data_IF_079978746724
#
_entry.id   IF_079978746724
#
_cell.length_a   1.000
_cell.length_b   1.000
_cell.length_c   1.000
_cell.angle_alpha   90.00
_cell.angle_beta   90.00
_cell.angle_gamma   90.00
#
_symmetry.space_group_name_H-M   'P 1'
#
loop_
_entity.id
_entity.type
_entity.pdbx_description
1 polymer ?
#
# COMPACT_ATOMS: atom_id res chain seq x y z
N UNK A 1 -9.09 -27.42 57.78
CA UNK A 1 -8.84 -27.26 56.38
C UNK A 1 -9.67 -26.71 55.50
N UNK A 2 -9.21 -25.43 55.22
CA UNK A 2 -9.20 -24.55 54.65
C UNK A 2 -9.07 -24.23 53.09
N UNK A 3 -9.36 -24.66 52.03
CA UNK A 3 -9.19 -24.42 50.53
C UNK A 3 -9.46 -22.85 50.35
N UNK A 4 -7.95 -22.54 49.95
CA UNK A 4 -7.99 -21.10 49.22
C UNK A 4 -8.44 -21.60 47.90
N UNK A 5 -8.72 -20.95 47.30
CA UNK A 5 -9.28 -20.92 45.80
C UNK A 5 -8.81 -19.38 45.15
N UNK A 6 -7.77 -19.78 44.35
CA UNK A 6 -6.87 -18.69 43.47
C UNK A 6 -7.67 -18.35 42.29
N UNK A 7 -8.20 -17.30 42.21
CA UNK A 7 -9.03 -16.85 41.19
C UNK A 7 -7.96 -16.39 40.09
N UNK A 8 -7.34 -17.23 39.26
CA UNK A 8 -6.37 -16.43 38.23
C UNK A 8 -7.35 -15.14 37.27
N UNK A 9 -7.02 -14.27 37.61
CA UNK A 9 -7.88 -13.26 36.22
C UNK A 9 -6.94 -12.97 35.30
N UNK A 10 -7.45 -13.79 33.97
CA UNK A 10 -6.90 -13.62 32.62
C UNK A 10 -7.07 -12.08 32.02
N UNK A 11 -6.54 -11.14 32.24
CA UNK A 11 -6.36 -10.04 31.42
C UNK A 11 -6.78 -9.82 30.15
N UNK A 12 -7.90 -9.97 29.53
CA UNK A 12 -7.66 -10.00 27.70
C UNK A 12 -6.91 -8.75 27.59
N UNK A 13 -5.78 -8.79 27.01
CA UNK A 13 -5.64 -7.55 26.14
C UNK A 13 -6.31 -7.43 25.11
N UNK A 14 -7.29 -6.22 24.83
CA UNK A 14 -7.47 -6.12 23.85
C UNK A 14 -7.05 -5.58 22.85
N UNK A 15 -6.91 -6.13 21.63
CA UNK A 15 -5.73 -5.56 20.46
C UNK A 15 -6.88 -4.49 19.67
N UNK A 16 -6.49 -3.25 20.21
CA UNK A 16 -7.00 -2.00 19.68
C UNK A 16 -6.40 -1.99 18.15
N UNK A 17 -7.23 -2.38 17.17
CA UNK A 17 -6.91 -2.13 15.69
C UNK A 17 -7.07 -0.97 15.93
N UNK A 18 -5.80 0.13 15.51
CA UNK A 18 -5.49 1.55 15.25
C UNK A 18 -5.98 1.61 13.87
N UNK A 19 -7.50 2.06 14.11
CA UNK A 19 -7.85 2.66 12.98
C UNK A 19 -7.14 3.88 12.38
N UNK A 20 -6.24 4.00 11.39
CA UNK A 20 -5.64 5.09 11.30
C UNK A 20 -6.53 6.37 11.07
N UNK A 21 -6.08 7.48 10.92
CA UNK A 21 -6.66 8.63 11.24
C UNK A 21 -6.87 9.09 9.51
N UNK A 22 -7.96 9.17 8.74
CA UNK A 22 -7.54 10.27 7.64
C UNK A 22 -7.05 11.29 7.31
N UNK A 23 -6.22 11.48 6.92
CA UNK A 23 -5.56 13.33 6.67
C UNK A 23 -5.19 13.50 5.27
N UNK A 24 -6.26 12.76 4.11
CA UNK A 24 -6.69 13.10 2.86
C UNK A 24 -7.65 12.15 2.26
N UNK A 25 -9.00 12.91 1.95
CA UNK A 25 -9.34 11.53 0.88
C UNK A 25 -9.74 12.73 -0.10
N UNK A 26 -9.72 11.93 -1.52
CA UNK A 26 -9.57 12.54 -2.74
C UNK A 26 -11.21 11.02 -3.30
N UNK A 27 -10.99 11.87 -4.33
CA UNK A 27 -12.13 10.91 -5.28
C UNK A 27 -11.53 9.68 -5.35
N UNK A 28 -10.38 9.11 -5.80
CA UNK A 28 -9.64 7.84 -6.02
C UNK A 28 -8.31 7.20 -4.93
N UNK A 29 -7.87 8.82 -4.72
CA UNK A 29 -6.48 8.30 -3.55
C UNK A 29 -6.95 8.79 -2.20
N UNK A 30 -6.81 8.49 -1.20
CA UNK A 30 -6.88 8.69 0.56
C UNK A 30 -5.30 8.03 1.02
N UNK A 31 -5.17 8.95 1.78
CA UNK A 31 -4.15 9.60 2.58
C UNK A 31 -4.72 8.78 4.31
N UNK A 32 -3.51 8.14 4.96
CA UNK A 32 -4.20 7.70 6.13
C UNK A 32 -2.73 7.72 7.50
N UNK A 33 -3.11 8.24 7.76
CA UNK A 33 -2.15 8.40 8.74
C UNK A 33 -1.97 6.71 10.62
N UNK A 34 -1.43 6.03 10.15
CA UNK A 34 -1.27 4.80 10.90
C UNK A 34 -0.35 4.90 12.42
N UNK A 35 -0.04 6.08 12.85
CA UNK A 35 0.89 6.63 14.07
C UNK A 35 2.57 5.83 13.64
N UNK A 36 2.74 5.42 13.00
CA UNK A 36 4.23 4.99 12.92
C UNK A 36 4.55 5.03 11.51
N UNK A 37 3.35 5.29 10.46
CA UNK A 37 3.52 5.30 9.12
C UNK A 37 2.32 6.15 8.46
N UNK A 38 2.50 6.68 7.22
CA UNK A 38 1.30 7.26 6.53
C UNK A 38 1.82 6.74 5.22
N UNK A 39 0.30 6.58 4.72
CA UNK A 39 0.11 5.75 3.31
C UNK A 39 -0.78 6.10 3.06
N UNK A 40 -0.18 6.53 1.20
CA UNK A 40 -1.38 7.37 0.11
C UNK A 40 -1.87 5.45 -0.20
N UNK A 41 -3.24 5.48 -0.87
CA UNK A 41 -4.11 4.76 -1.32
C UNK A 41 -4.70 4.12 -1.95
N UNK A 42 -5.25 3.89 -2.81
CA UNK A 42 -5.99 3.64 -3.95
C UNK A 42 -6.32 2.50 -4.55
N UNK A 43 -8.12 2.23 -4.60
CA UNK A 43 -8.23 0.76 -4.86
C UNK A 43 -8.25 0.81 -6.38
N UNK A 44 -7.52 -0.03 -7.25
CA UNK A 44 -8.27 -1.00 -8.73
C UNK A 44 -9.45 -0.20 -9.31
N UNK A 45 -9.70 0.87 -9.96
CA UNK A 45 -10.78 0.53 -10.69
C UNK A 45 -11.55 -0.62 -11.29
N UNK A 46 -10.90 -1.65 -11.72
CA UNK A 46 -11.28 -2.85 -11.69
C UNK A 46 -11.99 -3.43 -10.85
N UNK A 47 -13.41 -3.67 -10.00
CA UNK A 47 -13.94 -3.97 -8.94
C UNK A 47 -13.81 -5.24 -8.97
N UNK A 48 -13.43 -6.09 -7.92
CA UNK A 48 -13.46 -7.47 -7.75
C UNK A 48 -14.51 -8.08 -7.65
N UNK A 49 -15.35 -9.06 -7.66
CA UNK A 49 -15.86 -10.08 -7.71
C UNK A 49 -16.09 -10.69 -5.84
N UNK A 50 -17.76 -10.31 -5.40
CA UNK A 50 -17.97 -10.88 -4.58
C UNK A 50 -16.47 -12.22 -4.15
N UNK A 51 -16.28 -11.86 -2.60
CA UNK A 51 -15.64 -13.02 -2.21
C UNK A 51 -13.92 -13.03 -2.80
N UNK A 52 -13.55 -11.86 -3.85
CA UNK A 52 -12.37 -12.44 -4.52
C UNK A 52 -11.54 -10.97 -3.85
N UNK A 53 -10.06 -10.72 -4.08
CA UNK A 53 -9.08 -10.01 -3.65
C UNK A 53 -9.27 -8.21 -4.21
N UNK A 54 -10.01 -7.71 -3.55
CA UNK A 54 -9.44 -6.33 -4.50
C UNK A 54 -8.39 -5.46 -4.61
N UNK A 55 -7.49 -4.99 -5.63
CA UNK A 55 -6.57 -5.02 -6.20
C UNK A 55 -6.34 -3.43 -5.16
N UNK A 56 -5.37 -3.17 -4.89
CA UNK A 56 -4.87 -1.63 -4.25
C UNK A 56 -3.38 -1.55 -4.69
N UNK A 57 -3.35 -0.14 -4.73
CA UNK A 57 -1.54 -0.06 -4.58
C UNK A 57 -1.94 1.47 -3.95
N UNK A 58 -0.79 1.87 -3.28
CA UNK A 58 -0.32 2.71 -2.42
C UNK A 58 1.36 3.15 -2.64
N UNK A 59 1.21 4.04 -1.23
CA UNK A 59 3.01 4.64 -1.16
C UNK A 59 3.13 4.42 0.25
N UNK A 60 4.03 4.46 0.97
CA UNK A 60 4.49 4.28 2.49
C UNK A 60 5.26 5.27 2.66
N UNK A 61 4.96 5.92 3.82
CA UNK A 61 6.14 7.14 4.34
C UNK A 61 6.29 6.50 5.93
N UNK A 62 7.45 6.06 6.34
CA UNK A 62 8.03 5.73 7.97
C UNK A 62 8.07 7.14 8.24
N UNK A 63 7.89 7.05 9.91
CA UNK A 63 8.51 7.84 10.78
C UNK A 63 10.09 7.71 11.04
N UNK A 64 10.82 6.52 10.61
CA UNK A 64 12.06 6.10 11.06
C UNK A 64 12.72 6.18 9.40
N UNK A 65 12.35 6.68 8.50
CA UNK A 65 12.62 6.77 7.15
C UNK A 65 13.00 5.67 6.19
N UNK A 66 12.78 4.63 7.14
CA UNK A 66 13.19 3.14 6.34
C UNK A 66 12.32 2.62 5.24
N UNK A 67 11.12 3.31 4.90
CA UNK A 67 10.13 2.82 3.86
C UNK A 67 10.17 4.65 3.43
N UNK A 68 10.32 5.25 2.89
CA UNK A 68 9.95 6.88 2.20
C UNK A 68 9.70 6.73 0.51
N UNK A 69 8.43 6.59 0.26
CA UNK A 69 8.22 6.68 -0.93
C UNK A 69 8.16 5.37 -1.20
N UNK A 70 8.14 4.25 -0.14
CA UNK A 70 8.21 2.83 -1.09
C UNK A 70 6.89 2.73 -1.56
N UNK A 71 6.78 2.53 -3.08
CA UNK A 71 5.68 1.91 -3.81
C UNK A 71 5.40 0.27 -3.31
N UNK A 72 3.66 -0.09 -3.00
CA UNK A 72 3.22 -1.32 -2.91
C UNK A 72 2.22 -1.62 -3.66
N UNK A 73 1.47 -2.79 -3.95
CA UNK A 73 0.40 -3.37 -4.46
C UNK A 73 -0.04 -4.53 -3.66
N UNK A 74 -1.48 -4.88 -3.70
CA UNK A 74 -1.66 -6.18 -3.31
C UNK A 74 -2.38 -6.24 -4.91
N UNK A 75 -2.26 -7.25 -5.56
CA UNK A 75 -2.99 -7.56 -6.97
C UNK A 75 -3.89 -8.93 -7.10
N UNK A 76 -4.77 -8.82 -7.34
CA UNK A 76 -6.36 -9.61 -7.82
C UNK A 76 -5.94 -11.13 -7.56
N UNK A 77 -4.48 -11.20 -8.59
CA UNK A 77 -4.62 -12.80 -8.66
C UNK A 77 -2.79 -12.96 -8.00
N UNK A 78 -2.82 -13.96 -7.67
CA UNK A 78 -1.38 -14.30 -7.24
C UNK A 78 -0.56 -14.32 -9.01
N UNK A 79 0.78 -14.18 -8.92
CA UNK A 79 1.50 -14.28 -10.14
C UNK A 79 1.83 -15.68 -10.20
N UNK A 80 2.04 -15.93 -11.56
CA UNK A 80 3.40 -17.49 -11.48
C UNK A 80 4.42 -17.64 -10.86
N UNK A 81 5.11 -18.26 -10.28
CA UNK A 81 6.51 -18.31 -10.21
C UNK A 81 7.25 -18.35 -11.07
N UNK A 82 8.44 -16.88 -11.04
CA UNK A 82 8.99 -16.48 -11.59
C UNK A 82 8.36 -15.77 -12.88
N UNK A 83 6.99 -15.27 -13.36
CA UNK A 83 6.66 -13.93 -13.52
C UNK A 83 6.79 -12.64 -12.76
N UNK A 84 7.09 -11.48 -14.19
CA UNK A 84 7.37 -10.33 -13.72
C UNK A 84 5.99 -9.33 -13.17
N UNK A 85 6.13 -8.87 -12.31
CA UNK A 85 5.07 -8.00 -11.83
C UNK A 85 5.74 -6.45 -12.25
N UNK A 86 4.72 -6.22 -13.03
CA UNK A 86 5.38 -4.89 -13.48
C UNK A 86 4.54 -3.36 -13.11
N UNK A 87 5.38 -2.37 -12.50
CA UNK A 87 4.16 -1.42 -12.79
C UNK A 87 4.41 -0.26 -14.00
N UNK A 88 3.65 0.00 -14.49
CA UNK A 88 3.39 0.77 -15.42
C UNK A 88 2.96 2.17 -15.42
N UNK A 89 3.45 3.54 -16.01
CA UNK A 89 3.11 5.05 -15.63
C UNK A 89 3.17 5.67 -16.94
N UNK A 90 2.41 5.63 -18.00
CA UNK A 90 1.88 6.03 -18.90
C UNK A 90 2.80 4.24 -20.06
N UNK A 91 4.14 4.83 -20.30
CA UNK A 91 5.13 4.32 -21.48
C UNK A 91 5.53 3.63 -20.19
N UNK A 92 6.14 4.06 -19.14
CA UNK A 92 7.56 4.07 -18.62
C UNK A 92 7.27 2.67 -17.37
N UNK A 93 7.97 1.50 -17.82
CA UNK A 93 7.53 0.41 -17.06
C UNK A 93 8.59 0.38 -15.90
N UNK A 94 8.28 -0.50 -14.80
CA UNK A 94 8.77 -0.42 -13.48
C UNK A 94 8.98 -1.79 -13.02
N UNK A 95 9.75 -2.75 -13.12
CA UNK A 95 9.71 -3.66 -12.55
C UNK A 95 10.09 -3.99 -10.64
N UNK A 96 8.78 -4.57 -10.25
CA UNK A 96 8.42 -4.53 -9.09
C UNK A 96 9.33 -5.81 -8.36
N UNK A 97 9.45 -6.57 -6.89
CA UNK A 97 9.97 -7.02 -6.58
C UNK A 97 8.01 -7.76 -5.91
N UNK A 98 8.24 -9.14 -5.72
CA UNK A 98 6.83 -9.30 -5.52
C UNK A 98 6.98 -10.79 -4.53
N UNK A 99 6.22 -11.53 -4.25
CA UNK A 99 5.87 -12.45 -3.03
C UNK A 99 4.13 -12.82 -2.58
N UNK A 100 3.79 -13.53 -2.88
CA UNK A 100 2.64 -13.89 -3.12
C UNK A 100 1.42 -12.51 -4.22
N UNK A 101 0.71 -12.22 -3.54
CA UNK A 101 -0.45 -11.28 -3.84
C UNK A 101 0.16 -10.31 -3.54
N UNK A 102 1.43 -9.91 -3.03
CA UNK A 102 1.80 -8.38 -2.79
C UNK A 102 3.33 -8.37 -3.47
N UNK A 103 3.44 -7.07 -3.78
CA UNK A 103 4.63 -5.98 -5.07
C UNK A 103 5.11 -4.97 -4.35
N UNK A 104 6.44 -4.86 -4.14
CA UNK A 104 6.55 -3.42 -4.02
C UNK A 104 8.23 -3.11 -4.83
N UNK A 105 8.50 -1.60 -4.93
CA UNK A 105 9.23 -0.80 -5.42
C UNK A 105 10.82 -1.84 -4.92
N UNK A 106 11.86 -1.67 -5.74
CA UNK A 106 13.25 -2.22 -5.36
C UNK A 106 14.35 -0.48 -5.20
N UNK A 107 13.69 -0.34 -3.72
CA UNK A 107 14.46 0.57 -3.37
C UNK A 107 14.25 2.56 -3.57
N UNK A 108 14.96 3.39 -2.89
CA UNK A 108 14.91 4.46 -3.25
C UNK A 108 15.02 5.39 -4.12
N UNK A 109 16.12 4.77 -5.18
CA UNK A 109 15.83 4.90 -6.52
C UNK A 109 14.69 5.32 -7.26
N UNK A 110 14.54 3.64 -7.36
CA UNK A 110 13.14 3.29 -7.80
C UNK A 110 12.18 4.01 -7.33
N UNK A 111 11.82 4.11 -6.03
CA UNK A 111 10.85 4.99 -5.34
C UNK A 111 11.00 6.56 -5.77
N UNK A 112 11.46 7.40 -6.08
CA UNK A 112 11.62 8.36 -6.18
C UNK A 112 11.35 8.75 -8.14
N UNK A 113 11.71 7.06 -8.70
CA UNK A 113 11.65 7.78 -10.21
C UNK A 113 10.15 7.39 -10.36
N UNK A 114 9.21 6.61 -9.74
CA UNK A 114 7.75 5.90 -9.80
C UNK A 114 7.30 7.46 -9.50
N UNK A 115 7.18 8.14 -8.06
CA UNK A 115 6.86 9.07 -7.45
C UNK A 115 6.89 10.84 -8.56
N UNK A 116 8.19 10.78 -9.10
CA UNK A 116 8.50 11.67 -10.14
C UNK A 116 7.35 11.49 -11.66
N UNK A 117 7.42 10.33 -11.85
CA UNK A 117 6.58 9.75 -13.22
C UNK A 117 5.03 10.21 -12.64
N UNK A 118 4.71 9.70 -11.78
CA UNK A 118 3.20 9.97 -11.63
C UNK A 118 2.57 11.63 -11.44
N UNK A 119 3.83 12.07 -11.21
CA UNK A 119 2.72 13.77 -11.25
C UNK A 119 2.62 14.52 -12.34
N UNK A 120 2.84 14.06 -13.59
CA UNK A 120 2.22 13.77 -15.18
C UNK A 120 1.90 12.62 -15.65
N UNK A 121 1.89 11.95 -15.18
CA UNK A 121 1.16 10.43 -15.38
C UNK A 121 -0.58 11.03 -15.86
N UNK A 122 -0.69 10.42 -16.85
CA UNK A 122 -2.32 9.79 -17.28
C UNK A 122 -3.31 8.68 -17.03
N UNK A 123 -1.75 7.69 -16.91
CA UNK A 123 -2.41 6.33 -16.31
C UNK A 123 -1.19 5.82 -15.19
N UNK A 124 -2.28 4.44 -14.97
CA UNK A 124 -1.31 4.01 -14.11
C UNK A 124 -1.47 2.36 -14.20
N UNK A 125 -1.18 1.00 -13.92
CA UNK A 125 -1.39 -0.21 -14.16
C UNK A 125 -0.47 -0.88 -13.42
N UNK A 126 -0.59 -2.17 -12.64
CA UNK A 126 0.04 -3.16 -12.25
C UNK A 126 0.10 -4.03 -12.84
N UNK A 127 0.75 -5.21 -13.50
CA UNK A 127 0.13 -5.96 -14.35
C UNK A 127 1.32 -7.25 -14.54
N UNK A 128 0.77 -9.18 -13.96
CA UNK A 128 1.61 -10.11 -14.55
C UNK A 128 0.89 -10.96 -15.11
N UNK A 129 1.20 -12.31 -15.00
CA UNK A 129 0.91 -13.38 -15.50
C UNK A 129 0.48 -14.43 -14.14
N UNK A 130 -0.81 -14.89 -14.25
CA UNK A 130 -1.21 -15.86 -13.31
C UNK A 130 -0.74 -17.16 -13.15
N UNK A 131 -1.38 -17.96 -12.46
CA UNK A 131 -0.60 -19.16 -12.13
C UNK A 131 -1.15 -20.41 -14.17
N UNK A 132 -2.14 -19.49 -14.17
CA UNK A 132 -2.62 -20.30 -15.63
C UNK A 132 -2.04 -19.61 -17.08
N UNK A 133 -1.46 -19.11 -16.87
CA UNK A 133 0.20 -18.08 -17.64
C UNK A 133 -1.00 -16.64 -17.80
N UNK A 134 -1.83 -16.65 -17.69
CA UNK A 134 -2.93 -15.42 -18.34
C UNK A 134 -2.45 -14.06 -17.91
N UNK A 135 -2.25 -13.37 -18.39
CA UNK A 135 -2.04 -11.96 -17.97
C UNK A 135 -2.85 -11.25 -17.91
N UNK A 136 -2.77 -10.40 -16.19
CA UNK A 136 -4.02 -9.46 -15.68
C UNK A 136 -3.21 -8.37 -15.66
N UNK A 137 -4.14 -7.41 -16.02
CA UNK A 137 -3.85 -5.74 -15.39
C UNK A 137 -4.70 -5.14 -14.18
N UNK A 138 -4.16 -4.23 -13.35
CA UNK A 138 -5.16 -3.80 -12.29
C UNK A 138 -4.65 -1.92 -12.43
N UNK A 139 -5.50 -1.78 -13.16
CA UNK A 139 -5.44 -0.33 -13.88
C UNK A 139 -5.98 0.47 -12.76
N UNK A 140 -5.35 1.65 -11.98
CA UNK A 140 -5.40 2.64 -11.39
C UNK A 140 -5.84 4.01 -11.73
N UNK A 141 -7.03 4.62 -11.14
CA UNK A 141 -6.86 6.21 -11.34
C UNK A 141 -5.97 7.00 -10.58
N UNK A 142 -5.84 7.67 -11.75
CA UNK A 142 -4.65 8.89 -11.26
C UNK A 142 -5.09 10.24 -10.81
N UNK A 143 -6.74 10.40 -10.24
CA UNK A 143 -7.63 11.34 -10.12
C UNK A 143 -6.85 11.75 -8.42
N UNK A 144 -6.58 13.15 -7.88
CA UNK A 144 -5.40 12.71 -6.82
C UNK A 144 -4.49 12.22 -6.03
N UNK A 145 -4.05 11.65 -7.15
CA UNK A 145 -2.36 10.63 -6.42
C UNK A 145 -1.75 11.77 -6.18
N UNK A 146 -1.03 12.25 -6.68
CA UNK A 146 0.29 14.06 -6.16
C UNK A 146 -0.37 14.08 -4.86
N UNK A 147 -1.50 14.48 -4.72
CA UNK A 147 -1.97 15.38 -3.46
C UNK A 147 -2.01 14.47 -2.25
N UNK A 148 -2.79 13.14 -2.60
CA UNK A 148 -2.44 11.82 -1.52
C UNK A 148 -1.28 11.86 -1.03
N UNK A 149 -0.43 11.28 -1.92
CA UNK A 149 1.30 10.85 -1.72
C UNK A 149 1.72 12.21 -0.89
N UNK A 150 1.44 13.46 -1.28
CA UNK A 150 2.04 14.82 -0.76
C UNK A 150 1.57 14.78 1.04
N UNK A 151 0.41 14.53 0.99
CA UNK A 151 -0.52 14.12 2.15
C UNK A 151 0.02 13.70 3.23
N UNK A 152 0.32 12.19 2.20
CA UNK A 152 0.68 11.19 3.64
C UNK A 152 2.84 11.72 3.48
N UNK A 153 2.91 12.13 2.87
CA UNK A 153 4.63 12.23 3.02
C UNK A 153 4.69 13.39 4.30
N UNK A 154 3.96 14.78 4.24
CA UNK A 154 3.65 15.74 5.15
C UNK A 154 3.77 15.13 6.58
N UNK A 155 2.31 14.19 6.53
CA UNK A 155 1.54 13.82 8.08
C UNK A 155 3.02 13.26 8.47
N UNK A 156 4.15 12.21 7.75
CA UNK A 156 4.92 11.44 8.23
C UNK A 156 6.16 12.45 8.89
N UNK A 157 6.39 13.61 7.75
CA UNK A 157 7.65 14.37 8.16
C UNK A 157 7.33 15.00 9.64
N UNK A 158 5.94 15.45 9.53
CA UNK A 158 5.66 16.47 10.95
C UNK A 158 6.33 15.54 12.49
N UNK A 159 6.59 14.07 12.05
CA UNK A 159 6.58 12.95 13.46
C UNK A 159 7.80 12.58 13.61
N UNK A 160 8.82 12.80 12.39
CA UNK A 160 10.35 13.19 12.21
C UNK A 160 11.10 14.13 13.76
N UNK A 161 10.52 15.08 13.50
CA UNK A 161 10.19 16.80 14.42
C UNK A 161 10.32 16.42 15.82
N UNK A 162 9.34 15.62 15.82
CA UNK A 162 9.12 15.14 17.58
C UNK A 162 10.03 14.45 18.53
N UNK A 163 10.71 13.87 17.95
CA UNK A 163 11.74 12.91 18.08
C UNK A 163 12.90 13.32 19.11
#
# INVERSE_FOLDING_TARGET
>A
MVRAFLLLIFATAAMANAAGKIVYAGSAWAAIDRGGSCEALSRSVRIAAKGKVQAQAGFTFSADRRHWGEFHAQLRRMPRPGAAVMLRIDNRPFLLAAQGNQAWSDGPLQEQAIIAALRNATSMSVESRDGAGQRFVDPYSLDDAATAIDAAAAACAGKMQRR
#
